data_IF_910211977847
#
_entry.id   IF_910211977847
#
_cell.length_a   1.000
_cell.length_b   1.000
_cell.length_c   1.000
_cell.angle_alpha   90.00
_cell.angle_beta   90.00
_cell.angle_gamma   90.00
#
_symmetry.space_group_name_H-M   'P 1'
#
loop_
_entity.id
_entity.type
_entity.pdbx_description
1 polymer ?
#
# COMPACT_ATOMS: atom_id res chain seq x y z
N UNK A 1 -59.69 -47.22 25.39
CA UNK A 1 -58.95 -46.01 26.21
C UNK A 1 -58.76 -44.70 25.88
N UNK A 2 -59.35 -43.75 25.38
CA UNK A 2 -59.30 -42.76 25.41
C UNK A 2 -57.85 -41.54 24.91
N UNK A 3 -57.84 -41.03 23.54
CA UNK A 3 -58.76 -40.62 22.62
C UNK A 3 -58.16 -38.48 22.77
N UNK A 4 -58.25 -38.10 21.34
CA UNK A 4 -57.47 -36.57 21.62
C UNK A 4 -58.51 -36.12 21.74
N UNK A 5 -58.29 -34.81 21.45
CA UNK A 5 -59.38 -33.29 22.07
C UNK A 5 -59.01 -32.11 20.74
N UNK A 6 -59.85 -31.97 19.97
CA UNK A 6 -60.08 -30.74 19.18
C UNK A 6 -60.94 -29.67 20.02
N UNK A 7 -60.62 -28.38 19.85
CA UNK A 7 -61.92 -27.53 19.60
C UNK A 7 -61.38 -26.35 18.93
N UNK A 8 -62.33 -26.13 18.01
CA UNK A 8 -62.27 -24.81 17.05
C UNK A 8 -62.75 -23.15 17.88
N UNK A 9 -62.69 -22.31 17.16
CA UNK A 9 -62.82 -20.91 16.45
C UNK A 9 -64.16 -20.29 17.40
N UNK A 10 -64.04 -19.11 17.54
CA UNK A 10 -64.53 -18.23 16.43
C UNK A 10 -63.63 -17.06 16.27
N UNK A 11 -63.30 -16.46 15.35
CA UNK A 11 -64.32 -14.97 14.34
C UNK A 11 -63.70 -13.37 15.10
N UNK A 12 -63.19 -12.69 14.44
CA UNK A 12 -63.65 -11.06 14.97
C UNK A 12 -62.68 -10.29 13.65
N UNK A 13 -63.35 -9.86 12.70
CA UNK A 13 -62.89 -8.69 11.77
C UNK A 13 -62.77 -7.31 12.21
N UNK A 14 -61.76 -6.53 12.54
CA UNK A 14 -62.07 -5.04 12.95
C UNK A 14 -60.50 -5.10 12.21
N UNK A 15 -60.49 -4.29 11.54
CA UNK A 15 -60.11 -2.83 10.95
C UNK A 15 -60.17 -2.19 12.17
N UNK A 16 -58.60 -1.43 12.20
CA UNK A 16 -58.38 0.26 12.72
C UNK A 16 -56.98 0.18 12.59
N UNK A 17 -56.94 1.41 11.51
CA UNK A 17 -55.62 2.55 11.93
C UNK A 17 -54.07 2.12 12.11
N UNK A 18 -53.80 2.36 10.77
CA UNK A 18 -52.55 2.49 10.48
C UNK A 18 -52.50 4.37 10.29
N UNK A 19 -51.70 5.28 11.81
CA UNK A 19 -51.38 6.49 12.21
C UNK A 19 -50.88 7.38 10.83
N UNK A 20 -51.37 8.36 10.35
CA UNK A 20 -51.11 9.05 9.20
C UNK A 20 -50.40 10.03 9.79
N UNK A 21 -49.17 10.19 9.59
CA UNK A 21 -48.44 11.35 9.81
C UNK A 21 -48.53 12.18 8.84
N UNK A 22 -48.51 13.58 9.20
CA UNK A 22 -48.91 14.75 8.03
C UNK A 22 -47.78 14.95 6.80
N UNK A 23 -48.34 15.15 6.16
CA UNK A 23 -47.83 15.37 4.40
C UNK A 23 -47.20 16.92 4.45
N UNK A 24 -45.96 16.84 4.66
CA UNK A 24 -45.70 18.24 4.58
C UNK A 24 -45.10 18.90 3.37
N UNK A 25 -45.99 20.19 3.25
CA UNK A 25 -46.08 20.94 2.12
C UNK A 25 -44.62 21.49 1.46
N UNK A 26 -44.44 21.00 0.29
CA UNK A 26 -43.20 21.35 -0.43
C UNK A 26 -43.44 22.65 -0.93
N UNK A 27 -42.72 24.27 -0.49
CA UNK A 27 -43.11 25.15 -1.73
C UNK A 27 -42.42 24.90 -2.95
N UNK A 28 -43.42 24.98 -3.98
CA UNK A 28 -43.20 25.34 -4.76
C UNK A 28 -42.11 26.83 -5.35
N UNK A 29 -41.08 26.55 -5.83
CA UNK A 29 -40.49 27.33 -6.38
C UNK A 29 -39.80 26.83 -7.82
N UNK A 30 -40.56 28.03 -8.65
CA UNK A 30 -39.67 27.77 -10.35
C UNK A 30 -38.28 27.51 -10.36
N UNK A 31 -37.78 26.35 -10.93
CA UNK A 31 -36.49 26.57 -11.32
C UNK A 31 -36.00 28.15 -11.37
N UNK A 32 -35.33 28.81 -11.42
CA UNK A 32 -34.38 29.70 -11.61
C UNK A 32 -33.36 29.48 -12.59
N UNK A 33 -33.51 29.59 -13.78
CA UNK A 33 -32.88 29.40 -15.10
C UNK A 33 -31.25 29.40 -14.57
N UNK A 34 -30.57 28.85 -14.36
CA UNK A 34 -29.29 29.08 -14.34
C UNK A 34 -28.02 29.22 -15.93
N UNK A 35 -27.87 30.63 -15.64
CA UNK A 35 -27.22 31.31 -16.52
C UNK A 35 -26.30 30.35 -17.57
N UNK A 36 -26.55 29.33 -18.35
CA UNK A 36 -25.23 29.12 -18.64
C UNK A 36 -24.34 29.76 -19.16
N UNK A 37 -22.63 29.36 -18.60
CA UNK A 37 -21.64 29.83 -19.35
C UNK A 37 -21.37 30.24 -20.78
N UNK A 38 -21.21 31.58 -20.95
CA UNK A 38 -20.99 31.80 -22.38
C UNK A 38 -19.89 31.02 -22.79
N UNK A 39 -20.66 30.55 -24.02
CA UNK A 39 -19.29 29.63 -25.03
C UNK A 39 -18.35 30.47 -25.53
N UNK A 40 -16.72 30.23 -25.50
CA UNK A 40 -16.07 31.15 -25.67
C UNK A 40 -16.68 31.50 -27.09
N UNK A 41 -16.55 32.79 -27.71
CA UNK A 41 -16.27 33.57 -28.87
C UNK A 41 -15.86 32.64 -29.72
N UNK A 42 -16.52 32.22 -30.61
CA UNK A 42 -15.53 31.31 -31.94
C UNK A 42 -14.28 32.57 -32.36
N UNK A 43 -12.56 31.70 -32.96
CA UNK A 43 -11.69 32.66 -33.37
C UNK A 43 -11.84 33.64 -33.85
N UNK A 44 -11.85 35.02 -33.30
CA UNK A 44 -12.42 35.79 -34.09
C UNK A 44 -11.10 36.19 -35.23
N UNK A 45 -11.23 35.97 -36.36
CA UNK A 45 -10.43 36.02 -37.86
C UNK A 45 -10.16 37.37 -37.97
N UNK A 46 -8.86 37.85 -37.58
CA UNK A 46 -8.31 39.10 -37.75
C UNK A 46 -8.45 39.24 -39.10
N UNK A 47 -8.65 39.87 -39.78
CA UNK A 47 -7.99 40.61 -41.43
C UNK A 47 -7.29 41.63 -41.40
N UNK A 48 -6.12 41.34 -41.41
CA UNK A 48 -5.01 42.13 -41.32
C UNK A 48 -4.13 42.02 -42.46
N UNK A 49 -3.83 43.89 -43.16
CA UNK A 49 -3.16 43.91 -44.38
C UNK A 49 -1.71 43.07 -44.18
N UNK A 50 -1.17 42.88 -45.31
CA UNK A 50 0.49 42.14 -45.32
C UNK A 50 1.22 42.71 -45.01
N UNK A 51 1.60 44.10 -45.08
CA UNK A 51 1.93 44.97 -44.10
C UNK A 51 2.41 44.64 -42.45
N UNK A 52 1.43 44.53 -42.14
CA UNK A 52 1.32 44.28 -40.67
C UNK A 52 1.35 42.57 -40.12
N UNK A 53 0.94 41.33 -41.20
CA UNK A 53 1.30 40.33 -40.93
C UNK A 53 2.70 40.37 -40.95
N UNK A 54 3.64 40.89 -42.10
CA UNK A 54 5.25 40.86 -42.17
C UNK A 54 5.65 41.51 -41.47
N UNK A 55 5.19 42.17 -40.13
CA UNK A 55 5.75 42.95 -38.90
C UNK A 55 5.23 42.07 -38.05
N UNK A 56 4.50 41.35 -38.08
CA UNK A 56 4.08 40.51 -37.14
C UNK A 56 5.29 38.85 -37.09
N UNK A 57 5.97 38.68 -38.35
CA UNK A 57 6.82 37.26 -38.21
C UNK A 57 7.25 37.24 -37.13
N UNK A 58 8.42 38.19 -36.77
CA UNK A 58 9.66 39.15 -36.00
C UNK A 58 8.73 38.19 -34.13
N UNK A 59 7.76 38.28 -33.42
CA UNK A 59 6.90 38.18 -32.64
C UNK A 59 6.00 36.94 -32.59
N UNK A 60 5.81 36.46 -34.02
CA UNK A 60 5.30 35.07 -34.70
C UNK A 60 6.46 33.92 -34.35
N UNK A 61 7.35 34.44 -35.01
CA UNK A 61 8.69 33.28 -34.85
C UNK A 61 9.25 33.15 -33.20
N UNK A 62 9.47 34.28 -32.50
CA UNK A 62 9.43 34.19 -30.97
C UNK A 62 8.11 33.31 -29.69
N UNK A 63 7.14 33.09 -30.40
CA UNK A 63 5.77 32.36 -30.22
C UNK A 63 5.43 33.50 -29.04
N UNK A 64 5.60 34.88 -29.20
CA UNK A 64 4.91 36.01 -28.56
C UNK A 64 3.26 36.92 -29.31
N UNK A 65 3.08 36.51 -30.32
CA UNK A 65 1.40 36.88 -30.91
C UNK A 65 0.23 35.95 -29.91
N UNK A 66 -0.85 36.63 -30.02
CA UNK A 66 -1.96 36.17 -28.96
C UNK A 66 -2.07 35.23 -30.64
N UNK A 67 -3.45 34.24 -29.57
CA UNK A 67 -3.83 33.40 -30.29
C UNK A 67 -4.57 33.35 -32.35
N UNK A 68 -5.52 34.91 -31.63
CA UNK A 68 -6.01 35.44 -33.19
C UNK A 68 -4.85 35.59 -34.26
N UNK A 69 -3.85 36.24 -33.65
CA UNK A 69 -2.61 37.00 -34.70
C UNK A 69 -2.04 35.51 -34.66
N UNK A 70 -1.63 34.63 -34.59
CA UNK A 70 -0.91 33.31 -34.93
C UNK A 70 -1.77 32.55 -35.85
N UNK A 71 -2.61 32.51 -36.06
CA UNK A 71 -3.78 32.32 -36.92
C UNK A 71 -3.89 32.81 -38.31
N UNK A 72 -3.79 34.49 -38.18
CA UNK A 72 -4.02 35.12 -39.28
C UNK A 72 -2.46 35.05 -39.55
N UNK A 73 -1.56 34.96 -39.00
CA UNK A 73 0.26 34.81 -39.69
C UNK A 73 0.30 33.16 -40.40
N UNK A 74 -0.49 32.56 -40.09
CA UNK A 74 0.01 31.13 -40.38
C UNK A 74 -1.18 31.33 -41.48
N UNK A 75 -2.02 31.25 -41.64
CA UNK A 75 -2.86 31.53 -42.83
C UNK A 75 -2.34 32.43 -43.96
N UNK A 76 -2.18 33.35 -43.73
CA UNK A 76 -0.62 33.95 -44.51
C UNK A 76 -0.09 33.25 -44.93
N UNK A 77 1.29 32.93 -44.47
CA UNK A 77 2.31 32.30 -44.80
C UNK A 77 2.19 31.12 -45.58
N UNK A 78 -0.03 30.45 -45.55
CA UNK A 78 0.40 29.49 -46.68
C UNK A 78 -0.21 30.25 -47.66
N UNK A 79 -0.23 31.77 -48.12
CA UNK A 79 -0.57 32.39 -49.45
C UNK A 79 0.44 32.86 -50.09
N UNK A 80 1.80 33.54 -48.58
CA UNK A 80 3.06 34.19 -49.30
C UNK A 80 4.18 33.64 -49.31
N UNK A 81 4.68 33.18 -50.52
CA UNK A 81 6.13 32.35 -49.97
C UNK A 81 7.21 33.52 -49.61
N UNK A 82 7.07 34.60 -50.08
CA UNK A 82 8.40 35.27 -49.46
C UNK A 82 7.73 35.47 -48.00
N UNK A 83 7.12 36.22 -47.45
CA UNK A 83 6.77 36.06 -45.62
C UNK A 83 7.22 34.56 -45.16
N UNK A 84 7.10 33.22 -45.66
CA UNK A 84 6.71 32.00 -45.44
C UNK A 84 8.59 31.48 -45.59
N UNK A 85 9.32 32.21 -46.55
CA UNK A 85 10.66 31.98 -46.65
C UNK A 85 11.10 32.77 -45.60
N UNK A 86 10.46 33.70 -45.04
CA UNK A 86 11.26 34.79 -44.01
C UNK A 86 11.10 34.44 -42.45
N UNK A 87 9.63 33.88 -41.78
CA UNK A 87 9.47 32.90 -40.86
C UNK A 87 10.40 31.73 -40.54
N UNK A 88 10.77 31.09 -41.76
CA UNK A 88 11.50 29.86 -41.59
C UNK A 88 13.26 30.56 -41.38
N UNK A 89 13.43 31.60 -42.02
CA UNK A 89 14.55 32.41 -41.45
C UNK A 89 14.86 33.00 -40.13
N UNK A 90 13.52 33.24 -39.64
CA UNK A 90 13.74 34.27 -38.36
C UNK A 90 13.20 32.73 -36.78
N UNK A 91 12.78 32.04 -37.32
CA UNK A 91 12.47 30.62 -36.58
C UNK A 91 14.05 29.92 -36.36
N UNK A 92 15.23 29.57 -37.64
CA UNK A 92 16.47 29.36 -37.34
C UNK A 92 16.84 29.99 -36.92
N UNK A 93 16.84 31.13 -37.09
CA UNK A 93 17.51 32.18 -36.08
C UNK A 93 17.81 32.26 -34.49
N UNK A 94 15.96 32.05 -34.56
CA UNK A 94 15.22 32.06 -32.67
C UNK A 94 15.89 30.48 -32.14
N UNK A 95 16.32 29.40 -33.51
CA UNK A 95 17.08 28.26 -32.85
C UNK A 95 17.98 28.54 -32.01
N UNK A 96 19.30 29.13 -32.37
CA UNK A 96 20.18 29.70 -32.08
C UNK A 96 20.12 30.72 -30.86
N UNK A 97 19.26 31.95 -30.86
CA UNK A 97 19.60 32.78 -29.29
C UNK A 97 18.95 31.96 -28.34
N UNK A 98 18.19 30.74 -28.30
CA UNK A 98 17.61 29.98 -27.25
C UNK A 98 18.65 28.99 -27.23
N UNK A 99 18.98 29.30 -25.74
CA UNK A 99 19.60 28.23 -24.47
C UNK A 99 18.96 27.11 -24.62
N UNK A 100 19.39 25.67 -24.95
CA UNK A 100 18.67 24.47 -24.82
C UNK A 100 17.99 24.65 -23.30
N UNK A 101 16.89 24.92 -23.34
CA UNK A 101 16.59 24.32 -21.68
C UNK A 101 16.08 23.11 -21.37
N UNK A 102 16.82 22.80 -20.22
CA UNK A 102 16.64 21.44 -19.75
C UNK A 102 15.24 20.97 -19.95
N UNK A 103 14.95 19.78 -20.60
CA UNK A 103 13.95 19.24 -20.43
C UNK A 103 13.45 18.42 -19.31
N UNK A 104 14.46 18.26 -18.28
CA UNK A 104 14.13 17.77 -16.76
C UNK A 104 12.99 18.39 -16.46
N UNK A 105 11.98 18.21 -16.04
CA UNK A 105 10.50 18.18 -15.26
C UNK A 105 10.87 18.15 -14.17
N UNK A 106 11.20 18.83 -12.82
CA UNK A 106 10.93 18.73 -11.97
C UNK A 106 10.60 17.41 -11.29
N UNK A 107 10.93 16.58 -10.89
CA UNK A 107 10.60 15.40 -10.02
C UNK A 107 9.19 15.85 -9.29
N UNK A 108 9.11 16.67 -8.65
CA UNK A 108 7.78 17.20 -7.58
C UNK A 108 6.55 17.03 -8.64
N UNK A 109 7.09 17.64 -9.83
CA UNK A 109 5.75 18.14 -10.55
C UNK A 109 4.92 17.34 -10.54
N UNK A 110 5.07 15.83 -10.62
CA UNK A 110 3.73 15.37 -10.87
C UNK A 110 3.21 14.91 -9.39
N UNK A 111 3.90 14.80 -8.40
CA UNK A 111 3.45 14.87 -7.37
C UNK A 111 2.36 16.22 -6.81
N UNK A 112 3.17 17.23 -6.98
CA UNK A 112 2.39 18.55 -7.47
C UNK A 112 0.71 18.62 -7.61
N UNK A 113 1.08 18.19 -9.16
CA UNK A 113 -0.36 18.21 -9.93
C UNK A 113 -1.55 17.20 -9.64
N UNK A 114 -0.79 15.65 -8.67
CA UNK A 114 -1.57 14.88 -8.49
C UNK A 114 -2.16 15.63 -6.95
N UNK A 115 -1.70 15.81 -5.92
CA UNK A 115 -2.35 16.62 -4.82
C UNK A 115 -3.04 17.72 -5.93
N UNK A 116 -2.91 18.80 -6.20
CA UNK A 116 -4.04 19.43 -6.58
C UNK A 116 -5.25 19.05 -7.32
N UNK A 117 -4.99 17.65 -8.16
CA UNK A 117 -6.11 17.04 -8.39
C UNK A 117 -6.87 16.36 -7.60
N UNK A 118 -6.15 16.05 -6.60
CA UNK A 118 -6.67 15.35 -5.71
C UNK A 118 -7.50 16.32 -4.44
N UNK A 119 -7.31 17.59 -4.18
CA UNK A 119 -7.78 18.54 -3.36
C UNK A 119 -9.17 19.12 -4.18
N UNK A 120 -9.00 19.43 -5.58
CA UNK A 120 -10.17 19.49 -6.73
C UNK A 120 -11.24 18.59 -6.15
N UNK A 121 -10.83 17.73 -6.16
CA UNK A 121 -11.96 16.26 -6.57
C UNK A 121 -11.21 15.12 -5.47
N UNK A 122 -12.07 15.38 -4.29
CA UNK A 122 -11.21 14.38 -3.02
C UNK A 122 -11.85 13.10 -3.14
N UNK A 123 -11.15 12.36 -3.05
CA UNK A 123 -11.87 10.44 -3.53
C UNK A 123 -13.20 10.38 -2.73
N UNK A 124 -14.15 9.60 -2.97
CA UNK A 124 -15.35 9.44 -2.38
C UNK A 124 -15.09 8.76 -1.08
N UNK A 125 -14.46 7.78 -1.04
CA UNK A 125 -14.39 7.11 0.31
C UNK A 125 -12.79 7.25 0.36
N UNK A 126 -12.33 7.64 1.40
CA UNK A 126 -10.84 7.68 1.41
C UNK A 126 -10.13 6.77 2.39
N UNK A 127 -9.33 6.18 1.99
CA UNK A 127 -8.25 4.95 2.74
C UNK A 127 -7.65 5.55 4.04
N UNK A 128 -8.18 4.87 4.91
CA UNK A 128 -7.71 5.80 6.60
C UNK A 128 -5.96 5.36 6.34
N UNK A 129 -5.60 6.81 7.17
CA UNK A 129 -4.17 6.77 6.93
C UNK A 129 -3.11 5.49 7.17
N UNK A 130 -4.22 4.61 8.43
CA UNK A 130 -2.67 3.73 9.50
C UNK A 130 -3.53 2.46 8.14
N UNK A 131 -3.73 2.72 7.22
CA UNK A 131 -4.01 1.56 5.86
C UNK A 131 -2.92 1.79 4.73
N UNK A 132 -2.44 2.98 4.56
CA UNK A 132 -2.22 3.74 3.16
C UNK A 132 -0.95 3.24 3.06
N UNK A 133 0.20 2.38 4.33
CA UNK A 133 1.18 1.62 3.61
C UNK A 133 0.71 0.44 2.87
N UNK A 134 -0.40 -0.69 3.40
CA UNK A 134 -1.22 -1.81 2.31
C UNK A 134 -1.35 -1.63 1.25
N UNK A 135 -2.23 -0.23 1.06
CA UNK A 135 -2.62 0.65 -0.37
C UNK A 135 -1.33 0.69 -1.05
N UNK A 136 -0.64 1.07 -0.48
CA UNK A 136 0.63 1.31 -1.35
C UNK A 136 1.43 0.22 -1.72
N UNK A 137 1.65 -0.53 -0.89
CA UNK A 137 2.50 -1.87 -0.85
C UNK A 137 1.95 -2.82 -1.99
N UNK A 138 0.37 -3.00 -1.81
CA UNK A 138 -0.14 -4.21 -2.47
C UNK A 138 -0.41 -2.97 -3.90
N UNK A 139 -0.13 -1.77 -4.44
CA UNK A 139 -0.92 -1.18 -5.46
C UNK A 139 1.31 -1.44 -6.01
N UNK A 140 2.20 -1.43 -5.53
CA UNK A 140 3.76 -1.20 -6.23
C UNK A 140 3.54 -3.11 -6.84
N UNK A 141 3.73 -4.05 -5.70
CA UNK A 141 3.00 -5.54 -6.48
C UNK A 141 2.75 -5.47 -7.34
N UNK A 142 1.35 -5.10 -7.33
CA UNK A 142 0.65 -5.46 -8.56
C UNK A 142 0.95 -4.63 -9.94
N UNK A 143 1.12 -3.57 -9.57
CA UNK A 143 2.15 -3.10 -10.94
C UNK A 143 3.58 -3.78 -11.73
N UNK A 144 4.44 -4.12 -10.61
CA UNK A 144 5.25 -5.41 -10.97
C UNK A 144 4.45 -6.06 -11.68
N UNK A 145 3.58 -6.84 -11.45
CA UNK A 145 2.91 -8.49 -11.93
C UNK A 145 2.25 -8.21 -12.86
N UNK A 146 1.99 -6.75 -13.39
CA UNK A 146 1.29 -6.50 -14.46
C UNK A 146 1.49 -6.94 -15.89
N UNK A 147 2.79 -6.89 -15.89
CA UNK A 147 3.61 -6.86 -17.26
C UNK A 147 4.14 -8.43 -17.22
N UNK A 148 4.29 -9.34 -16.41
CA UNK A 148 4.54 -10.78 -16.44
C UNK A 148 3.70 -11.43 -17.33
N UNK A 149 4.81 -12.54 -17.99
CA UNK A 149 4.19 -13.49 -18.77
C UNK A 149 3.79 -14.50 -18.27
N UNK A 150 3.18 -15.77 -19.07
CA UNK A 150 3.11 -17.18 -18.21
C UNK A 150 4.46 -17.20 -17.92
N UNK A 151 5.66 -17.59 -18.41
CA UNK A 151 6.68 -18.31 -18.00
C UNK A 151 7.24 -17.34 -16.17
N UNK A 152 6.98 -16.53 -16.03
CA UNK A 152 7.43 -15.65 -14.99
C UNK A 152 6.81 -16.06 -13.63
N UNK A 153 5.01 -16.29 -13.97
CA UNK A 153 5.03 -16.94 -12.75
C UNK A 153 4.94 -18.19 -12.70
N UNK A 154 5.96 -19.01 -12.90
CA UNK A 154 6.70 -20.19 -12.83
C UNK A 154 8.24 -20.34 -12.42
N UNK A 155 8.79 -18.85 -12.26
CA UNK A 155 10.09 -18.35 -11.86
C UNK A 155 10.27 -19.19 -10.70
N UNK A 156 11.39 -19.70 -10.28
CA UNK A 156 11.68 -20.06 -8.98
C UNK A 156 12.06 -18.86 -8.02
N UNK A 157 11.14 -19.39 -6.96
CA UNK A 157 11.23 -18.09 -5.63
C UNK A 157 11.80 -19.05 -4.41
N UNK A 158 12.46 -18.12 -3.08
CA UNK A 158 13.14 -18.93 -2.11
C UNK A 158 12.83 -17.90 -1.30
N UNK A 159 11.56 -18.40 -0.36
CA UNK A 159 11.07 -17.72 0.90
C UNK A 159 12.71 -17.99 2.02
N UNK A 160 12.32 -16.99 2.73
CA UNK A 160 13.49 -17.43 4.26
C UNK A 160 12.88 -16.60 5.31
N UNK A 161 13.09 -17.38 6.46
CA UNK A 161 12.46 -16.55 7.85
C UNK A 161 13.72 -17.17 8.75
N UNK A 162 13.89 -16.95 10.36
CA UNK A 162 14.32 -17.00 11.11
C UNK A 162 13.67 -17.72 12.14
N UNK A 163 13.79 -19.36 12.42
CA UNK A 163 13.26 -20.10 13.48
C UNK A 163 14.13 -20.44 14.41
N UNK A 164 13.77 -20.83 15.47
CA UNK A 164 14.54 -21.81 16.40
C UNK A 164 15.82 -21.23 16.09
N UNK A 165 16.39 -19.90 16.32
CA UNK A 165 17.60 -19.97 15.94
C UNK A 165 18.36 -19.92 14.86
N UNK A 166 17.46 -20.11 13.95
CA UNK A 166 18.59 -20.88 12.46
C UNK A 166 17.68 -20.40 11.56
N UNK A 167 18.47 -20.04 10.26
CA UNK A 167 18.03 -19.88 9.09
C UNK A 167 17.00 -20.42 8.36
N UNK A 168 15.93 -20.51 7.85
CA UNK A 168 14.64 -21.73 7.44
C UNK A 168 14.50 -21.00 5.86
N UNK A 169 14.19 -22.10 5.09
CA UNK A 169 13.59 -21.41 3.78
C UNK A 169 13.01 -22.14 3.18
N UNK A 170 12.14 -22.16 2.39
CA UNK A 170 10.82 -23.11 1.36
C UNK A 170 11.09 -22.59 -0.08
N UNK A 171 11.08 -23.33 -0.90
CA UNK A 171 11.27 -23.40 -2.65
C UNK A 171 9.50 -23.26 -2.70
N UNK A 172 9.68 -22.05 -4.12
CA UNK A 172 7.96 -21.93 -4.44
C UNK A 172 8.31 -20.91 -5.72
N UNK A 173 7.37 -20.42 -6.29
CA UNK A 173 7.09 -19.98 -7.51
C UNK A 173 6.87 -18.46 -7.40
N UNK A 174 6.81 -17.49 -8.28
CA UNK A 174 5.97 -16.61 -8.17
C UNK A 174 4.32 -16.67 -8.01
N UNK A 175 3.88 -17.57 -8.77
CA UNK A 175 2.64 -17.68 -8.10
C UNK A 175 2.16 -18.50 -6.90
N UNK A 176 3.41 -18.81 -6.43
CA UNK A 176 3.00 -19.75 -4.77
C UNK A 176 3.32 -18.39 -3.76
N UNK A 177 4.28 -17.32 -4.01
CA UNK A 177 4.22 -16.19 -3.40
C UNK A 177 2.93 -15.77 -2.90
N UNK A 178 2.47 -15.27 -4.64
CA UNK A 178 0.85 -14.50 -4.51
C UNK A 178 -0.24 -15.24 -3.70
N UNK A 179 0.28 -16.75 -3.96
CA UNK A 179 -0.74 -17.88 -3.19
C UNK A 179 -0.55 -18.07 -1.54
N UNK A 180 0.90 -17.50 -0.93
CA UNK A 180 1.01 -17.10 0.38
C UNK A 180 0.53 -15.91 0.14
N UNK A 181 0.55 -14.91 0.11
CA UNK A 181 0.22 -13.27 0.57
C UNK A 181 -1.86 -13.65 0.70
N UNK A 182 -2.38 -14.00 -0.54
CA UNK A 182 -3.54 -14.34 -0.63
C UNK A 182 -4.08 -15.35 1.00
N UNK A 183 -3.19 -16.20 1.16
CA UNK A 183 -3.98 -16.95 1.92
C UNK A 183 -3.38 -15.98 3.32
N UNK A 184 -2.36 -15.44 3.60
CA UNK A 184 -2.08 -15.12 4.75
C UNK A 184 -2.78 -13.17 5.32
N UNK A 185 -3.40 -12.86 4.16
CA UNK A 185 -4.09 -11.68 4.17
C UNK A 185 -5.87 -12.25 4.38
N UNK A 186 -5.74 -13.67 4.06
CA UNK A 186 -6.98 -14.04 4.83
C UNK A 186 -7.78 -14.14 5.65
N UNK A 187 -6.44 -14.19 7.02
CA UNK A 187 -6.80 -13.50 8.49
C UNK A 187 -7.17 -12.36 8.33
N UNK A 188 -6.94 -11.27 7.76
CA UNK A 188 -7.44 -10.14 8.20
C UNK A 188 -8.73 -10.08 7.42
N UNK A 189 -9.04 -10.51 6.26
CA UNK A 189 -10.21 -10.91 5.76
C UNK A 189 -11.69 -11.35 6.62
N UNK A 190 -11.09 -12.41 7.25
CA UNK A 190 -11.76 -13.26 8.12
C UNK A 190 -11.98 -12.41 9.34
N UNK A 191 -11.50 -11.87 9.64
CA UNK A 191 -11.17 -10.69 11.02
C UNK A 191 -12.46 -9.23 10.24
N UNK A 192 -12.61 -8.86 9.62
CA UNK A 192 -13.33 -7.91 8.90
C UNK A 192 -14.72 -8.80 8.97
N UNK A 193 -14.98 -10.13 8.24
CA UNK A 193 -16.05 -10.83 8.18
C UNK A 193 -16.12 -10.97 6.81
N UNK A 194 -15.17 -10.77 5.91
CA UNK A 194 -14.99 -11.74 4.66
C UNK A 194 -14.98 -12.69 4.24
N UNK A 195 -15.73 -12.86 3.40
CA UNK A 195 -14.86 -14.79 3.05
C UNK A 195 -13.57 -15.02 3.07
N UNK A 196 -13.14 -16.02 3.56
CA UNK A 196 -11.86 -16.75 3.60
C UNK A 196 -11.00 -17.27 2.07
N UNK A 197 -10.68 -16.96 1.82
CA UNK A 197 -9.94 -17.14 0.20
C UNK A 197 -9.57 -18.79 0.61
N UNK A 198 -9.48 -19.57 2.02
CA UNK A 198 -9.32 -20.84 1.93
C UNK A 198 -10.38 -21.44 2.07
N UNK A 199 -11.36 -20.79 2.20
CA UNK A 199 -12.82 -21.85 2.12
C UNK A 199 -12.82 -23.10 1.33
N UNK A 200 -12.77 -23.01 -0.15
CA UNK A 200 -12.53 -23.63 -1.23
C UNK A 200 -11.64 -24.69 -0.78
N UNK A 201 -10.49 -24.05 -0.64
CA UNK A 201 -9.43 -25.00 -0.60
C UNK A 201 -9.67 -26.01 0.90
N UNK A 202 -9.73 -25.78 1.88
CA UNK A 202 -9.55 -26.27 2.83
C UNK A 202 -11.21 -27.59 2.63
N UNK A 203 -12.25 -27.06 2.21
CA UNK A 203 -13.34 -27.82 1.75
C UNK A 203 -13.28 -28.93 0.50
N UNK A 204 -11.68 -28.76 -0.81
CA UNK A 204 -10.99 -30.29 -1.15
C UNK A 204 -10.33 -30.79 -0.54
N UNK A 205 -9.50 -30.12 0.23
CA UNK A 205 -8.63 -30.65 1.28
C UNK A 205 -8.43 -31.61 2.73
N UNK A 206 -9.98 -31.85 2.47
CA UNK A 206 -10.27 -32.71 3.68
C UNK A 206 -10.48 -32.39 5.34
N UNK A 207 -10.66 -33.09 6.33
CA UNK A 207 -10.76 -32.30 7.88
C UNK A 207 -9.27 -31.98 8.34
N UNK A 208 -8.14 -32.54 8.01
CA UNK A 208 -7.08 -32.25 8.81
C UNK A 208 -6.72 -30.69 8.38
N UNK A 209 -7.37 -30.12 7.54
CA UNK A 209 -6.82 -28.28 6.58
C UNK A 209 -7.31 -27.73 7.90
N UNK A 210 -8.70 -28.12 8.35
CA UNK A 210 -9.50 -27.17 9.69
C UNK A 210 -8.67 -26.75 10.70
N UNK A 211 -7.36 -27.48 10.66
CA UNK A 211 -6.40 -26.96 11.79
C UNK A 211 -5.26 -26.32 11.06
N UNK A 212 -5.42 -25.44 10.25
CA UNK A 212 -4.26 -24.74 9.65
C UNK A 212 -4.35 -22.91 10.26
N UNK A 213 -3.92 -23.30 11.50
CA UNK A 213 -3.45 -22.04 12.23
C UNK A 213 -2.40 -21.09 11.78
N UNK A 214 -2.55 -20.08 11.68
CA UNK A 214 -1.45 -19.34 11.46
C UNK A 214 -0.35 -18.77 10.20
N UNK A 215 0.43 -18.15 9.95
CA UNK A 215 0.91 -17.92 8.47
C UNK A 215 1.13 -18.95 8.02
N UNK A 216 1.93 -19.69 8.66
CA UNK A 216 2.46 -21.10 7.88
C UNK A 216 1.78 -22.31 7.63
N UNK A 217 0.96 -22.19 8.61
CA UNK A 217 -0.50 -23.39 8.32
C UNK A 217 -1.29 -23.32 7.35
N UNK A 218 -1.78 -22.10 7.04
CA UNK A 218 -2.59 -21.21 5.92
C UNK A 218 -1.73 -21.66 4.62
N UNK A 219 -0.65 -21.38 4.77
CA UNK A 219 0.03 -20.95 3.14
C UNK A 219 0.49 -22.73 2.75
N UNK A 220 0.86 -23.57 3.83
CA UNK A 220 1.10 -25.16 3.45
C UNK A 220 -0.23 -25.99 3.31
N UNK A 221 -1.21 -25.27 3.87
CA UNK A 221 -2.96 -25.76 3.19
C UNK A 221 -3.49 -25.28 2.20
N UNK A 222 -2.58 -24.15 1.65
CA UNK A 222 -3.40 -23.40 0.20
C UNK A 222 -2.73 -23.80 -0.56
N UNK A 223 -1.33 -24.07 -0.30
CA UNK A 223 -0.33 -25.26 -1.50
C UNK A 223 -0.99 -26.30 -1.86
N UNK A 224 -1.44 -27.46 -0.43
CA UNK A 224 -1.76 -28.58 -0.49
C UNK A 224 -2.59 -28.85 -1.49
N UNK A 225 -4.01 -27.83 -1.39
CA UNK A 225 -5.12 -27.97 -2.27
C UNK A 225 -5.14 -27.86 -3.77
N UNK A 226 -3.95 -27.60 -4.04
CA UNK A 226 -4.06 -27.27 -5.46
C UNK A 226 -3.29 -28.77 -5.46
N UNK A 227 -4.02 -29.52 -6.74
CA UNK A 227 -2.89 -30.60 -7.57
C UNK A 227 -2.35 -29.96 -8.80
N UNK A 228 -2.56 -28.87 -9.46
CA UNK A 228 -1.38 -28.43 -10.31
C UNK A 228 -0.52 -27.08 -9.73
N UNK A 229 0.43 -26.57 -10.02
CA UNK A 229 1.50 -25.79 -9.84
C UNK A 229 0.22 -24.04 -9.72
N UNK A 230 0.51 -23.35 -8.75
CA UNK A 230 -0.02 -22.21 -8.78
C UNK A 230 0.43 -21.10 -10.40
N UNK A 231 -0.80 -20.47 -10.98
CA UNK A 231 -0.66 -20.14 -12.20
C UNK A 231 -0.87 -18.20 -11.90
N UNK A 232 -1.12 -17.40 -12.96
CA UNK A 232 -1.32 -15.65 -12.97
C UNK A 232 -2.65 -16.05 -12.43
N UNK A 233 -3.73 -16.80 -12.48
CA UNK A 233 -4.78 -16.84 -11.94
C UNK A 233 -5.01 -16.39 -10.75
N UNK A 234 -3.93 -16.87 -10.01
CA UNK A 234 -3.77 -16.29 -8.21
C UNK A 234 -3.80 -14.14 -8.14
N UNK A 235 -3.50 -13.48 -9.28
CA UNK A 235 -2.95 -12.53 -8.93
C UNK A 235 -4.97 -11.86 -8.70
N UNK A 236 -5.50 -12.71 -9.67
CA UNK A 236 -6.32 -11.77 -9.67
C UNK A 236 -7.73 -11.93 -8.03
N UNK A 237 -7.61 -13.46 -7.68
CA UNK A 237 -8.15 -14.04 -6.36
C UNK A 237 -7.30 -12.26 -5.57
N UNK A 238 -5.78 -12.22 -5.62
CA UNK A 238 -5.19 -11.54 -4.29
C UNK A 238 -6.08 -10.17 -4.59
N UNK A 239 -5.26 -9.54 -5.43
CA UNK A 239 -5.89 -8.44 -6.22
C UNK A 239 -7.38 -7.68 -5.52
N UNK A 240 -8.72 -8.49 -5.64
CA UNK A 240 -9.73 -8.58 -5.43
C UNK A 240 -10.08 -8.57 -4.08
N UNK A 241 -9.39 -9.46 -2.59
CA UNK A 241 -9.15 -9.24 -1.62
C UNK A 241 -8.63 -8.15 -1.19
N UNK A 242 -7.33 -7.59 -1.49
CA UNK A 242 -6.14 -6.64 -1.12
C UNK A 242 -7.70 -5.23 -1.52
N UNK A 243 -8.24 -5.46 -2.40
CA UNK A 243 -9.36 -4.04 -2.74
C UNK A 243 -10.79 -3.74 -1.73
N UNK A 244 -10.99 -5.31 -1.65
CA UNK A 244 -12.59 -5.47 -0.57
C UNK A 244 -11.68 -5.81 0.80
N UNK A 245 -10.65 -5.46 1.41
CA UNK A 245 -9.74 -5.23 2.59
C UNK A 245 -9.88 -3.85 2.72
N UNK A 246 -9.23 -2.90 1.81
CA UNK A 246 -9.14 -1.98 1.36
C UNK A 246 -10.70 -0.76 1.87
N UNK A 247 -11.22 -0.96 1.17
CA UNK A 247 -12.76 -1.08 0.56
C UNK A 247 -13.80 -0.89 2.00
N UNK A 248 -13.68 -2.16 2.52
CA UNK A 248 -14.29 -2.43 4.02
C UNK A 248 -13.86 -1.93 5.02
N UNK A 249 -11.94 -1.82 5.02
CA UNK A 249 -11.36 -0.74 6.21
C UNK A 249 -12.06 1.05 6.04
N UNK A 250 -11.83 1.46 4.80
CA UNK A 250 -12.62 2.51 4.37
C UNK A 250 -13.73 2.78 4.95
N UNK A 251 -15.36 1.73 5.12
CA UNK A 251 -15.89 2.11 5.77
C UNK A 251 -16.37 1.67 7.19
N UNK A 252 -15.67 1.29 7.56
CA UNK A 252 -15.69 0.53 9.14
C UNK A 252 -15.80 2.18 9.64
N UNK A 253 -14.70 3.07 9.45
CA UNK A 253 -14.62 4.34 10.72
C UNK A 253 -14.04 3.94 11.57
N UNK A 254 -13.76 3.25 12.40
CA UNK A 254 -13.28 2.66 13.42
C UNK A 254 -11.87 2.95 13.12
N UNK A 255 -10.71 3.45 14.86
CA UNK A 255 -9.14 2.87 14.65
C UNK A 255 -8.71 1.78 14.67
N UNK A 256 -9.24 1.03 13.84
CA UNK A 256 -8.54 -0.30 13.79
C UNK A 256 -7.90 -1.10 14.82
N UNK A 257 -8.73 -0.60 15.94
CA UNK A 257 -8.43 -1.15 17.06
C UNK A 257 -9.15 -2.78 17.39
N UNK A 258 -9.70 -3.52 16.53
CA UNK A 258 -10.05 -4.83 17.16
C UNK A 258 -9.10 -5.73 16.65
N UNK A 259 -9.17 -7.22 16.87
CA UNK A 259 -8.33 -7.89 16.82
C UNK A 259 -7.81 -8.41 15.74
N UNK A 260 -6.79 -9.04 15.68
CA UNK A 260 -6.55 -10.67 14.23
C UNK A 260 -5.66 -10.87 14.97
N UNK A 261 -6.39 -12.02 14.55
CA UNK A 261 -5.37 -13.57 15.47
C UNK A 261 -4.69 -13.90 14.26
N UNK A 262 -3.23 -14.28 14.97
CA UNK A 262 -2.00 -14.57 13.91
C UNK A 262 -1.79 -16.14 14.09
N UNK A 263 -2.72 -16.97 15.31
CA UNK A 263 -1.98 -18.14 15.76
C UNK A 263 -1.58 -17.93 16.98
N UNK A 264 -0.28 -17.76 17.03
CA UNK A 264 0.43 -17.52 18.30
C UNK A 264 0.37 -15.97 18.80
N UNK A 265 -0.20 -15.16 18.38
CA UNK A 265 -0.40 -13.72 18.80
C UNK A 265 -1.54 -13.07 18.24
N UNK A 266 -1.68 -12.09 18.16
CA UNK A 266 -2.70 -10.78 17.95
C UNK A 266 -2.34 -9.42 17.90
N UNK A 267 -2.73 -8.68 16.64
CA UNK A 267 -2.49 -7.98 16.55
C UNK A 267 -3.71 -7.18 15.99
N UNK A 268 -3.67 -6.08 16.98
CA UNK A 268 -4.78 -4.25 16.20
C UNK A 268 -4.94 -4.61 14.78
N UNK A 269 -6.30 -4.52 14.10
CA UNK A 269 -5.94 -4.27 13.20
C UNK A 269 -5.49 -3.42 12.17
N UNK A 270 -5.03 -2.25 12.76
CA UNK A 270 -4.41 -1.37 11.96
C UNK A 270 -2.92 -2.11 12.12
N UNK A 271 -2.41 -2.58 13.15
CA UNK A 271 -0.60 -3.21 13.16
C UNK A 271 -0.99 -4.38 12.33
N UNK A 272 -1.87 -5.17 12.33
CA UNK A 272 -2.02 -5.99 11.56
C UNK A 272 -1.73 -5.90 9.51
N UNK A 273 -2.97 -3.87 9.46
CA UNK A 273 -2.24 -3.60 8.07
C UNK A 273 -1.36 -3.42 7.83
N UNK A 274 -0.23 -2.69 8.76
CA UNK A 274 0.67 -2.71 8.57
C UNK A 274 1.87 -3.54 8.53
N UNK A 275 1.93 -4.76 9.27
CA UNK A 275 2.08 -6.33 9.51
C UNK A 275 2.13 -7.02 7.52
N UNK A 276 0.99 -6.73 7.19
CA UNK A 276 0.73 -7.38 5.75
C UNK A 276 1.44 -6.21 4.50
N UNK A 277 1.51 -4.93 5.26
CA UNK A 277 2.30 -4.15 3.88
C UNK A 277 3.67 -4.81 3.92
N UNK A 278 4.58 -4.44 5.08
CA UNK A 278 5.68 -5.15 5.02
C UNK A 278 5.60 -6.62 4.88
N UNK A 279 5.26 -7.79 4.67
CA UNK A 279 4.94 -8.94 4.18
C UNK A 279 5.07 -8.64 2.78
N UNK A 280 3.74 -7.89 1.92
CA UNK A 280 3.99 -7.67 0.92
C UNK A 280 5.06 -7.03 -0.25
N UNK A 281 5.52 -5.79 0.77
CA UNK A 281 7.24 -5.48 0.13
C UNK A 281 7.88 -6.58 0.15
N UNK A 282 8.37 -7.49 1.40
CA UNK A 282 9.51 -8.14 1.04
C UNK A 282 8.86 -9.13 0.58
N UNK A 283 8.18 -9.78 0.23
CA UNK A 283 7.69 -10.27 -1.14
C UNK A 283 8.03 -10.33 -2.33
N UNK A 284 7.69 -8.92 -2.29
CA UNK A 284 7.74 -8.07 -3.78
C UNK A 284 9.15 -7.95 -4.04
N UNK A 285 10.35 -7.71 -3.31
CA UNK A 285 11.54 -7.71 -3.33
C UNK A 285 11.96 -9.17 -3.76
N UNK A 286 11.22 -10.59 -2.77
CA UNK A 286 11.63 -11.66 -3.27
C UNK A 286 11.32 -11.98 -4.84
N UNK A 287 10.78 -11.63 -5.24
CA UNK A 287 9.85 -12.13 -6.72
C UNK A 287 10.68 -11.30 -7.53
N UNK A 288 10.79 -10.16 -7.67
CA UNK A 288 11.98 -8.97 -7.75
C UNK A 288 13.06 -9.57 -8.17
N UNK A 289 13.89 -9.89 -7.50
CA UNK A 289 14.84 -10.47 -7.32
C UNK A 289 14.96 -11.71 -7.81
N UNK A 290 14.36 -12.32 -8.03
CA UNK A 290 13.89 -14.27 -8.95
C UNK A 290 13.90 -13.96 -10.18
N UNK A 291 13.26 -12.46 -10.97
CA UNK A 291 13.03 -12.15 -11.74
C UNK A 291 14.20 -11.06 -12.14
N UNK A 292 15.03 -10.71 -12.02
CA UNK A 292 16.04 -9.64 -11.79
C UNK A 292 15.34 -8.02 -12.24
N UNK A 293 14.17 -7.72 -11.26
CA UNK A 293 14.12 -6.50 -11.33
C UNK A 293 13.88 -5.68 -10.56
N UNK A 294 14.36 -4.46 -10.72
CA UNK A 294 14.94 -3.71 -9.49
C UNK A 294 13.52 -2.55 -8.68
N UNK A 295 13.62 -2.85 -7.49
CA UNK A 295 12.18 -2.65 -6.55
C UNK A 295 12.82 -1.94 -5.47
N UNK A 296 12.48 -0.54 -5.58
CA UNK A 296 13.32 0.31 -4.04
C UNK A 296 12.62 -0.36 -2.95
N UNK A 297 12.97 0.46 -1.83
CA UNK A 297 12.48 0.34 -0.69
C UNK A 297 10.90 0.74 -0.27
N UNK A 298 9.87 1.17 0.74
CA UNK A 298 8.80 1.43 0.80
C UNK A 298 9.12 2.96 0.90
N UNK A 299 8.43 4.19 0.88
CA UNK A 299 8.11 5.38 0.80
C UNK A 299 9.04 5.67 2.76
N UNK A 300 9.60 6.51 2.48
CA UNK A 300 10.13 6.61 3.89
C UNK A 300 8.88 6.98 4.86
N UNK A 301 7.85 6.96 4.88
CA UNK A 301 6.78 7.25 5.91
C UNK A 301 5.93 6.15 5.80
N UNK A 302 6.32 5.24 5.09
CA UNK A 302 5.50 3.76 5.38
C UNK A 302 6.46 3.11 5.70
N UNK A 303 7.44 3.01 6.02
CA UNK A 303 9.26 2.19 6.09
C UNK A 303 9.24 2.43 7.54
N UNK A 304 8.63 3.82 7.74
CA UNK A 304 8.76 3.73 9.51
C UNK A 304 7.73 3.53 10.41
N UNK A 305 6.80 3.50 9.47
CA UNK A 305 5.39 2.63 10.25
C UNK A 305 6.07 1.12 10.34
N UNK A 306 6.51 0.25 9.82
CA UNK A 306 6.81 -0.96 9.28
C UNK A 306 7.97 -1.18 10.91
N UNK A 307 8.97 -0.35 10.41
CA UNK A 307 10.37 0.04 11.84
C UNK A 307 9.50 0.00 13.23
N UNK A 308 8.42 1.22 13.22
CA UNK A 308 7.94 1.38 14.45
C UNK A 308 7.18 0.10 14.86
N UNK A 309 6.66 -0.59 14.02
CA UNK A 309 5.50 -1.62 14.30
C UNK A 309 6.72 -3.09 14.89
N UNK A 310 8.01 -2.83 14.00
CA UNK A 310 8.75 -4.33 14.96
C UNK A 310 9.34 -4.11 15.37
N UNK A 311 10.05 -2.62 16.11
CA UNK A 311 10.47 -2.03 17.58
C UNK A 311 9.74 -2.18 18.89
N UNK A 312 8.41 -2.55 18.47
CA UNK A 312 7.41 -2.44 19.54
C UNK A 312 6.92 -4.06 19.66
N UNK A 313 7.51 -4.76 18.94
CA UNK A 313 7.45 -6.48 19.31
C UNK A 313 8.64 -6.47 19.95
N UNK A 314 9.54 -6.47 19.67
CA UNK A 314 10.90 -6.75 20.01
C UNK A 314 10.81 -6.94 21.57
N UNK A 315 10.30 -6.11 22.56
CA UNK A 315 10.64 -7.07 24.09
C UNK A 315 9.76 -8.11 24.54
N UNK A 316 8.38 -8.23 23.28
CA UNK A 316 7.83 -9.33 23.64
C UNK A 316 8.69 -10.84 22.63
N UNK A 317 9.23 -10.44 22.00
CA UNK A 317 10.15 -11.45 21.12
C UNK A 317 11.54 -11.72 22.08
N UNK A 318 12.29 -10.75 22.66
CA UNK A 318 13.31 -10.78 23.27
C UNK A 318 12.76 -11.81 24.83
N UNK A 319 11.63 -11.51 25.44
CA UNK A 319 11.17 -12.29 26.43
C UNK A 319 10.74 -13.90 25.74
N UNK A 320 10.53 -13.98 24.78
CA UNK A 320 10.06 -15.00 24.16
C UNK A 320 11.36 -16.17 24.05
N UNK A 321 12.64 -15.13 23.44
CA UNK A 321 13.98 -16.03 23.01
C UNK A 321 14.76 -16.06 24.22
N UNK A 322 15.02 -15.26 25.41
CA UNK A 322 15.71 -15.30 26.73
C UNK A 322 15.20 -15.73 28.00
N UNK A 323 12.99 -16.14 27.87
CA UNK A 323 12.50 -15.94 28.97
C UNK A 323 12.64 -14.79 29.80
N UNK A 324 11.36 -14.31 30.74
CA UNK A 324 11.12 -13.19 31.66
C UNK A 324 12.25 -13.14 32.37
N UNK A 325 12.66 -12.67 32.90
CA UNK A 325 13.29 -12.34 34.29
C UNK A 325 12.36 -12.32 35.53
N UNK A 326 12.89 -12.55 36.69
CA UNK A 326 11.96 -12.10 37.75
C UNK A 326 11.18 -11.26 37.88
N UNK A 327 10.20 -11.13 38.62
CA UNK A 327 9.32 -9.73 38.49
C UNK A 327 11.07 -8.99 40.08
N UNK A 328 10.89 -7.57 39.52
CA UNK A 328 11.74 -6.97 40.41
C UNK A 328 12.97 -6.79 40.45
N UNK A 329 13.87 -7.71 38.97
CA UNK A 329 15.27 -7.09 38.37
C UNK A 329 15.13 -5.93 38.12
N UNK A 330 15.80 -5.10 38.07
CA UNK A 330 16.77 -3.96 37.51
C UNK A 330 16.35 -3.98 36.07
N UNK A 331 15.55 -3.51 35.53
CA UNK A 331 15.30 -3.28 34.03
C UNK A 331 16.33 -3.11 33.14
N UNK A 332 16.64 -3.76 32.69
CA UNK A 332 18.10 -3.21 31.61
C UNK A 332 17.70 -2.77 30.21
N UNK A 333 18.17 -2.07 29.31
CA UNK A 333 17.62 -1.44 28.45
C UNK A 333 18.87 -1.64 27.03
N UNK A 334 18.44 -2.17 25.85
CA UNK A 334 19.32 -1.72 24.91
C UNK A 334 18.46 -0.61 24.10
N UNK A 335 19.51 0.54 23.54
CA UNK A 335 18.96 1.75 22.96
C UNK A 335 19.28 0.42 21.39
N UNK A 336 18.33 1.24 20.54
CA UNK A 336 18.10 0.65 19.65
C UNK A 336 18.09 1.92 18.64
N UNK A 337 18.79 2.08 17.56
CA UNK A 337 18.68 3.51 16.70
C UNK A 337 18.80 2.87 14.83
N UNK A 338 17.73 3.36 14.09
CA UNK A 338 17.80 3.37 12.88
C UNK A 338 17.43 4.39 12.39
N UNK A 339 18.59 4.71 11.85
CA UNK A 339 19.23 5.53 10.42
C UNK A 339 18.00 5.94 9.48
N UNK A 340 18.35 7.04 8.88
CA UNK A 340 18.01 7.06 7.98
C UNK A 340 16.48 8.42 8.17
N UNK A 341 15.83 8.61 6.76
CA UNK A 341 14.24 9.36 6.46
C UNK A 341 13.45 8.41 7.28
N UNK A 342 13.30 7.45 7.36
CA UNK A 342 12.38 6.30 8.38
C UNK A 342 12.65 5.92 9.39
N UNK A 343 13.90 6.42 10.01
CA UNK A 343 14.90 6.39 11.16
C UNK A 343 14.30 6.92 12.37
N UNK A 344 14.64 6.09 13.32
CA UNK A 344 14.08 7.04 15.01
C UNK A 344 14.73 6.02 16.48
N UNK A 345 14.58 6.41 17.50
CA UNK A 345 15.22 5.80 18.68
C UNK A 345 14.04 5.38 19.35
N UNK A 346 14.65 3.39 19.69
CA UNK A 346 13.95 3.09 20.95
C UNK A 346 14.73 2.53 22.05
N UNK A 347 14.21 2.41 23.25
CA UNK A 347 14.81 1.90 24.28
C UNK A 347 14.07 0.71 24.16
N UNK A 348 15.31 -0.81 24.30
CA UNK A 348 14.05 -2.07 24.21
C UNK A 348 14.33 -2.60 25.39
N UNK A 349 13.66 -2.86 26.64
CA UNK A 349 13.32 -3.65 27.47
C UNK A 349 14.21 -4.84 27.35
N UNK A 350 15.01 -5.55 28.18
CA UNK A 350 15.43 -6.84 27.98
C UNK A 350 14.99 -7.76 29.03
N UNK A 351 14.49 -7.57 30.64
CA UNK A 351 14.51 -8.14 30.98
C UNK A 351 12.69 -8.55 31.37
N UNK A 352 12.04 -7.70 30.88
CA UNK A 352 10.30 -7.88 31.41
C UNK A 352 9.95 -6.97 30.05
N UNK A 353 8.98 -7.73 29.39
CA UNK A 353 8.19 -6.79 28.23
C UNK A 353 7.55 -5.70 28.69
N UNK A 354 7.04 -5.68 29.70
CA UNK A 354 6.14 -4.65 30.49
C UNK A 354 7.09 -3.65 31.13
N UNK A 355 8.33 -3.53 31.50
CA UNK A 355 8.86 -2.84 31.89
C UNK A 355 9.56 -1.64 31.20
N UNK A 356 9.06 -0.40 32.29
CA UNK A 356 9.62 1.25 31.58
C UNK A 356 11.10 1.45 31.12
N UNK A 357 11.06 1.83 29.82
CA UNK A 357 12.44 1.92 29.51
C UNK A 357 13.33 2.88 30.49
N UNK A 358 14.21 2.77 30.98
CA UNK A 358 15.11 3.46 31.80
C UNK A 358 16.53 3.81 31.27
N UNK A 359 16.52 5.01 30.72
CA UNK A 359 17.78 5.55 29.68
C UNK A 359 19.00 5.65 30.69
N UNK A 360 19.11 5.44 32.33
CA UNK A 360 20.14 5.47 32.88
C UNK A 360 20.72 3.77 33.08
N UNK A 361 19.58 3.09 32.45
CA UNK A 361 20.06 1.64 32.63
C UNK A 361 20.35 0.69 31.33
N UNK A 362 20.91 1.73 30.05
CA UNK A 362 21.19 1.31 28.65
C UNK A 362 22.47 0.46 29.20
N UNK A 363 22.85 -1.13 28.42
CA UNK A 363 23.37 -1.84 28.67
C UNK A 363 24.51 -1.88 27.22
N UNK A 364 23.68 -1.24 26.24
CA UNK A 364 23.94 -1.43 24.87
C UNK A 364 23.18 -0.61 23.79
N UNK A 365 24.25 -0.40 22.72
CA UNK A 365 23.56 0.47 21.67
C UNK A 365 23.75 -0.42 20.08
N UNK A 366 22.78 -0.02 19.50
CA UNK A 366 22.75 -0.99 18.10
C UNK A 366 21.92 0.15 17.28
N UNK A 367 23.33 0.34 16.19
CA UNK A 367 22.33 1.09 15.38
C UNK A 367 22.15 0.53 13.40
N UNK A 368 21.75 0.78 13.16
CA UNK A 368 21.24 -0.09 11.78
C UNK A 368 20.98 1.24 11.25
N UNK A 369 20.75 0.97 9.33
CA UNK A 369 19.89 1.15 8.64
C UNK A 369 18.49 0.90 8.71
N UNK A 370 17.37 1.86 8.34
CA UNK A 370 16.09 1.05 8.07
C UNK A 370 15.69 0.24 7.14
N UNK A 371 16.49 -0.31 6.03
CA UNK A 371 16.39 -1.08 5.01
C UNK A 371 16.96 -2.56 5.63
N UNK A 372 18.32 -2.37 6.55
CA UNK A 372 19.17 -3.34 7.17
C UNK A 372 18.03 -4.05 8.15
N UNK A 373 17.48 -2.92 9.52
CA UNK A 373 16.72 -3.59 9.96
C UNK A 373 15.39 -4.30 9.76
N UNK A 374 14.75 -3.82 8.64
CA UNK A 374 13.93 -4.21 8.13
C UNK A 374 13.93 -6.44 7.14
N UNK A 375 15.65 -6.18 7.05
CA UNK A 375 15.80 -7.15 6.13
C UNK A 375 16.15 -8.53 7.38
N UNK A 376 16.52 -7.95 8.10
CA UNK A 376 16.92 -8.81 9.81
C UNK A 376 15.21 -9.37 10.29
N UNK A 377 14.26 -8.20 10.41
CA UNK A 377 13.08 -8.56 11.11
C UNK A 377 12.14 -9.63 9.92
N UNK A 378 12.92 -9.54 8.58
CA UNK A 378 12.67 -10.99 7.53
C UNK A 378 13.18 -11.66 7.97
N UNK A 379 14.10 -11.96 8.22
CA UNK A 379 15.26 -13.01 8.34
C UNK A 379 15.44 -13.52 7.15
N UNK A 380 15.20 -12.43 6.23
CA UNK A 380 16.83 -12.25 5.05
C UNK A 380 18.04 -12.17 5.13
N UNK A 381 18.62 -11.44 6.28
CA UNK A 381 20.39 -11.49 7.06
C UNK A 381 20.07 -12.27 8.20
N UNK A 382 21.15 -12.47 8.51
CA UNK A 382 21.08 -13.44 9.78
C UNK A 382 21.59 -12.00 10.81
N UNK A 383 21.39 -12.32 12.12
CA UNK A 383 22.03 -11.57 13.08
C UNK A 383 23.64 -11.37 12.91
N UNK A 384 24.37 -12.49 12.31
CA UNK A 384 25.61 -12.47 12.61
C UNK A 384 26.12 -11.42 11.08
N UNK A 385 25.24 -11.60 9.89
CA UNK A 385 25.56 -11.45 8.49
C UNK A 385 25.25 -9.57 8.56
N UNK A 386 24.05 -9.19 9.64
CA UNK A 386 23.49 -7.84 9.54
C UNK A 386 24.81 -6.69 9.50
N UNK A 387 24.55 -5.87 8.68
CA UNK A 387 25.68 -4.55 8.92
C UNK A 387 24.87 -3.44 10.14
N UNK A 388 25.29 -3.89 11.64
CA UNK A 388 25.04 -3.26 12.24
C UNK A 388 26.09 -2.52 13.06
N UNK A 389 26.03 -1.42 13.36
CA UNK A 389 26.73 -0.62 14.31
C UNK A 389 26.82 -1.33 15.87
N UNK A 390 27.46 -1.30 16.55
CA UNK A 390 27.23 -2.26 17.90
C UNK A 390 28.32 -1.79 19.07
N UNK A 391 27.80 -1.40 19.99
CA UNK A 391 28.25 -1.31 21.32
C UNK A 391 27.77 -1.22 22.57
N UNK A 392 28.63 -1.87 23.42
CA UNK A 392 28.17 -2.38 25.15
C UNK A 392 27.97 -3.91 24.98
N UNK A 393 27.17 -4.35 26.30
CA UNK A 393 26.94 -5.77 26.18
C UNK A 393 27.02 -6.37 24.83
N UNK A 394 27.47 -7.16 24.36
CA UNK A 394 27.47 -8.19 23.60
C UNK A 394 26.43 -9.89 23.57
N UNK A 395 26.46 -9.72 25.14
CA UNK A 395 24.91 -11.28 25.02
C UNK A 395 23.78 -10.37 24.96
N UNK A 396 23.48 -9.26 25.43
CA UNK A 396 22.20 -8.61 25.07
C UNK A 396 22.09 -7.53 23.41
N UNK A 397 22.93 -7.32 22.75
CA UNK A 397 23.23 -7.28 21.16
C UNK A 397 22.71 -8.52 20.88
N UNK A 398 23.42 -9.52 20.86
CA UNK A 398 23.05 -11.22 20.14
C UNK A 398 21.50 -11.13 20.62
N UNK A 399 21.18 -10.92 21.89
CA UNK A 399 19.75 -11.33 22.22
C UNK A 399 18.65 -10.75 21.05
N UNK A 400 19.01 -9.19 21.19
CA UNK A 400 17.91 -8.47 20.72
C UNK A 400 18.37 -8.30 19.07
N UNK A 401 19.35 -9.06 18.55
CA UNK A 401 19.55 -9.23 16.89
C UNK A 401 18.88 -10.33 16.90
N UNK A 402 19.00 -11.48 17.32
CA UNK A 402 18.35 -13.00 16.96
C UNK A 402 16.24 -12.85 17.26
N UNK A 403 16.15 -11.77 18.43
CA UNK A 403 14.89 -11.99 18.46
C UNK A 403 14.20 -10.60 17.27
N UNK A 404 14.96 -9.91 17.11
CA UNK A 404 14.56 -9.42 15.75
C UNK A 404 14.33 -9.91 14.29
N UNK A 405 15.13 -11.20 14.38
CA UNK A 405 14.89 -11.74 12.97
C UNK A 405 14.08 -12.85 13.64
N UNK A 406 13.53 -13.27 14.83
CA UNK A 406 12.43 -13.87 14.83
C UNK A 406 11.11 -13.44 14.34
N UNK A 407 11.46 -12.55 14.53
CA UNK A 407 9.48 -11.92 14.27
C UNK A 407 9.40 -12.12 12.47
N UNK A 408 9.81 -13.07 11.94
CA UNK A 408 9.92 -13.83 10.63
C UNK A 408 9.51 -14.39 10.76
N UNK A 409 8.49 -15.24 9.30
CA UNK A 409 7.68 -16.46 9.58
C UNK A 409 7.41 -16.69 8.31
N UNK A 410 7.03 -18.02 7.74
CA UNK A 410 6.73 -18.29 6.39
C UNK A 410 5.09 -18.19 6.30
#
# INVERSE_FOLDING_TARGET
MNGPDRSEVPGGRGDEAAERLPEQRRPGGDPARVPQPRSPAGPERLDLPHEVLRSLLGAWALAACSAAETDAVEEHLGDCGACADEARRLREAVGLLHRPESLEVDPTLRNRVLENCLRRRPPRIPVPEWAASYDAETARLDALLRDFGDAEWHTPVRLRWFEAGVPASRRTTVAGVIAHLLSVDGMVATALGLEDPLTDAVAKAGPDARGAAGPAGRTEAFWRASHFPQTRAVRGRWRDQSHQLLRTVSFTGGAGGFPVGYGDFTLPLRDALVDRAFECWVHAEDIANAVHYPYDPPAPRHLSRMIELAARMLPLAVAAHRGAAPAGTPGRSLRLEIEGAAGGQWLIPLDSPVAEPAPDREVAHVALDGVEFCRLAAGHVTPEETTAGQRGDREAIRDVLTATASLSRM
#
